data_IF_723441439500
#
_entry.id   IF_723441439500
#
_cell.length_a   1.000
_cell.length_b   1.000
_cell.length_c   1.000
_cell.angle_alpha   90.00
_cell.angle_beta   90.00
_cell.angle_gamma   90.00
#
_symmetry.space_group_name_H-M   'P 1'
#
loop_
_entity.id
_entity.type
_entity.pdbx_description
1 polymer ?
#
# COMPACT_ATOMS: atom_id res chain seq x y z
N UNK A 1 18.43 -14.45 -20.54
CA UNK A 1 17.08 -13.97 -20.50
C UNK A 1 16.07 -13.95 -19.10
N UNK A 2 15.94 -12.38 -18.57
CA UNK A 2 15.61 -12.77 -16.96
C UNK A 2 13.92 -13.37 -17.37
N UNK A 3 13.03 -13.60 -15.98
CA UNK A 3 11.74 -14.15 -15.82
C UNK A 3 11.41 -13.10 -16.68
N UNK A 4 9.97 -13.78 -16.91
CA UNK A 4 8.99 -13.10 -17.36
C UNK A 4 8.06 -12.52 -16.33
N UNK A 5 7.37 -11.29 -15.86
CA UNK A 5 6.24 -11.89 -14.88
C UNK A 5 5.33 -10.78 -15.09
N UNK A 6 4.23 -11.21 -15.36
CA UNK A 6 2.73 -10.77 -15.16
C UNK A 6 2.01 -10.49 -14.24
N UNK A 7 2.00 -9.40 -13.87
CA UNK A 7 1.35 -9.07 -12.49
C UNK A 7 -0.26 -8.45 -12.78
N UNK A 8 -1.18 -9.08 -12.10
CA UNK A 8 -2.58 -8.72 -12.55
C UNK A 8 -3.57 -8.08 -11.69
N UNK A 9 -3.54 -6.90 -12.04
CA UNK A 9 -4.01 -5.64 -11.63
C UNK A 9 -3.50 -4.37 -11.36
N UNK A 10 -4.11 -3.11 -11.67
CA UNK A 10 -3.60 -1.78 -11.51
C UNK A 10 -4.21 -1.22 -10.14
N UNK A 11 -4.39 -1.47 -9.66
CA UNK A 11 -4.45 -0.99 -8.13
C UNK A 11 -3.34 -0.61 -6.91
N UNK A 12 -3.42 -0.36 -5.99
CA UNK A 12 -2.45 -0.08 -5.34
C UNK A 12 -1.46 -0.78 -5.00
N UNK A 13 -2.07 -2.55 -4.66
CA UNK A 13 -1.35 -3.67 -4.29
C UNK A 13 -0.60 -4.22 -6.00
N UNK A 14 -1.16 -3.90 -6.84
CA UNK A 14 -0.57 -4.64 -8.15
C UNK A 14 0.46 -3.83 -8.26
N UNK A 15 0.22 -2.41 -8.49
CA UNK A 15 1.25 -1.42 -9.06
C UNK A 15 2.52 -1.35 -8.13
N UNK A 16 2.15 -1.51 -6.77
CA UNK A 16 3.26 -1.75 -5.23
C UNK A 16 4.29 -3.18 -5.58
N UNK A 17 3.22 -4.49 -5.66
CA UNK A 17 4.13 -5.97 -6.39
C UNK A 17 4.95 -5.64 -7.44
N UNK A 18 4.42 -4.59 -8.54
CA UNK A 18 4.85 -4.74 -9.52
C UNK A 18 6.62 -4.42 -9.63
N UNK A 19 6.58 -2.43 -8.84
CA UNK A 19 7.11 -1.87 -8.65
C UNK A 19 9.21 -3.45 -7.77
N UNK A 20 8.25 -3.56 -6.75
CA UNK A 20 8.78 -3.71 -5.80
C UNK A 20 9.62 -5.35 -6.50
N UNK A 21 9.04 -5.83 -7.10
CA UNK A 21 9.20 -7.31 -8.22
C UNK A 21 10.44 -6.59 -8.72
N UNK A 22 10.47 -5.48 -9.94
CA UNK A 22 11.44 -4.91 -10.60
C UNK A 22 12.48 -4.67 -9.81
N UNK A 23 12.30 -4.07 -8.67
CA UNK A 23 13.42 -3.58 -7.76
C UNK A 23 14.32 -4.78 -7.29
N UNK A 24 14.12 -5.96 -6.65
CA UNK A 24 14.26 -6.93 -6.54
C UNK A 24 14.85 -8.00 -7.24
N UNK A 25 14.53 -7.92 -8.56
CA UNK A 25 14.69 -8.75 -9.70
C UNK A 25 15.16 -7.74 -11.04
N UNK A 26 16.30 -7.14 -11.16
CA UNK A 26 16.00 -5.89 -12.08
C UNK A 26 16.28 -6.74 -13.86
N UNK A 27 16.53 -7.94 -13.96
CA UNK A 27 16.50 -9.17 -14.71
C UNK A 27 14.90 -9.19 -15.28
N UNK A 28 13.68 -9.16 -14.40
CA UNK A 28 12.76 -9.70 -14.75
C UNK A 28 12.45 -8.12 -15.82
N UNK A 29 11.64 -8.93 -16.79
CA UNK A 29 10.24 -8.46 -17.48
C UNK A 29 9.03 -8.37 -16.79
N UNK A 30 8.50 -7.21 -16.17
CA UNK A 30 7.44 -7.05 -15.07
C UNK A 30 6.70 -6.58 -16.16
N UNK A 31 5.13 -7.16 -16.53
CA UNK A 31 4.39 -6.92 -17.65
C UNK A 31 3.02 -6.74 -16.25
N UNK A 32 2.47 -5.40 -16.54
CA UNK A 32 0.52 -5.15 -15.82
C UNK A 32 -0.15 -5.26 -16.87
N UNK A 33 -1.11 -5.98 -16.14
CA UNK A 33 -2.05 -6.58 -17.05
C UNK A 33 -3.75 -6.26 -15.85
N UNK A 34 -4.13 -5.28 -16.05
CA UNK A 34 -5.67 -5.01 -16.12
C UNK A 34 -6.34 -4.33 -16.21
N UNK A 35 -7.61 -4.70 -15.66
CA UNK A 35 -9.12 -4.40 -16.68
C UNK A 35 -9.62 -3.02 -16.90
N UNK A 36 -8.93 -2.61 -15.70
CA UNK A 36 -9.22 -1.01 -15.08
C UNK A 36 -7.82 -0.61 -14.58
N UNK A 37 -7.69 0.85 -14.93
CA UNK A 37 -6.61 1.90 -13.93
C UNK A 37 -7.42 2.64 -13.67
N UNK A 38 -6.40 3.39 -12.90
CA UNK A 38 -7.14 4.94 -11.95
C UNK A 38 -7.55 5.81 -13.43
N UNK A 39 -8.30 6.23 -12.90
CA UNK A 39 -9.58 6.69 -11.96
C UNK A 39 -10.51 5.20 -11.32
N UNK A 40 -10.18 4.45 -12.10
CA UNK A 40 -11.22 3.44 -11.88
C UNK A 40 -10.71 1.87 -11.07
N UNK A 41 -10.00 2.34 -10.30
CA UNK A 41 -9.87 0.84 -9.43
C UNK A 41 -10.02 1.17 -7.81
N UNK A 42 -10.60 -0.01 -7.08
CA UNK A 42 -11.12 0.17 -5.81
C UNK A 42 -10.48 0.87 -4.60
N UNK A 43 -8.79 1.06 -5.67
CA UNK A 43 -7.94 2.08 -4.51
C UNK A 43 -7.96 3.34 -4.91
N UNK A 44 -8.70 4.01 -5.67
CA UNK A 44 -9.27 4.91 -5.93
C UNK A 44 -9.82 5.83 -5.19
N UNK A 45 -10.82 5.07 -5.36
CA UNK A 45 -11.89 5.14 -4.22
C UNK A 45 -11.84 4.85 -2.38
N UNK A 46 -10.67 4.63 -2.47
CA UNK A 46 -9.76 4.59 -0.28
C UNK A 46 -10.10 5.93 -0.56
N UNK A 47 -10.30 6.27 1.36
CA UNK A 47 -10.26 7.58 1.67
C UNK A 47 -8.63 7.56 2.25
N UNK A 48 -7.89 7.02 1.89
CA UNK A 48 -6.38 7.43 1.78
C UNK A 48 -6.05 7.31 3.29
N UNK A 49 -6.55 7.09 4.71
CA UNK A 49 -5.96 6.86 5.33
C UNK A 49 -5.10 5.63 5.74
N UNK A 50 -4.09 5.67 6.60
CA UNK A 50 -3.30 4.28 6.97
C UNK A 50 -3.43 4.46 8.62
N UNK A 51 -4.79 3.20 8.92
CA UNK A 51 -4.78 2.96 9.88
C UNK A 51 -4.93 1.35 10.11
N UNK A 52 -4.60 0.42 10.36
CA UNK A 52 -4.14 -0.89 10.70
C UNK A 52 -5.11 -1.27 11.53
N UNK A 53 -6.36 -2.46 11.30
CA UNK A 53 -7.26 -2.79 11.63
C UNK A 53 -6.67 -3.92 12.60
N UNK A 54 -7.13 -4.44 13.65
CA UNK A 54 -6.48 -6.29 14.40
C UNK A 54 -7.59 -6.82 13.57
N UNK A 55 -7.07 -7.70 12.16
CA UNK A 55 -7.24 -8.59 11.33
C UNK A 55 -7.44 -9.92 12.43
N UNK A 56 -8.44 -10.08 12.93
CA UNK A 56 -8.77 -11.67 13.16
C UNK A 56 -8.42 -12.38 12.95
N UNK A 57 -7.27 -13.37 13.29
CA UNK A 57 -6.90 -14.58 12.62
C UNK A 57 -5.21 -14.82 12.80
N UNK A 58 -4.79 -15.63 12.29
CA UNK A 58 -3.42 -16.87 12.85
C UNK A 58 -2.22 -16.35 12.72
N UNK A 59 -2.13 -15.20 11.96
CA UNK A 59 -1.13 -14.32 11.46
C UNK A 59 -0.99 -12.72 11.67
N UNK A 60 -1.20 -12.65 12.83
CA UNK A 60 -1.16 -11.09 13.63
C UNK A 60 0.12 -10.30 13.27
N UNK A 61 1.51 -11.44 13.69
CA UNK A 61 2.86 -11.10 13.59
C UNK A 61 3.52 -10.11 12.03
N UNK A 62 2.94 -11.42 11.42
CA UNK A 62 3.20 -10.85 9.77
C UNK A 62 1.97 -9.73 9.63
N UNK A 63 0.58 -9.64 10.06
CA UNK A 63 0.13 -7.88 9.74
C UNK A 63 0.72 -7.08 10.76
N UNK A 64 1.42 -7.21 11.39
CA UNK A 64 1.81 -5.99 12.11
C UNK A 64 3.51 -5.86 11.65
N UNK A 65 4.10 -6.53 10.98
CA UNK A 65 5.41 -6.40 9.76
C UNK A 65 5.11 -5.95 8.63
N UNK A 66 4.06 -6.01 8.19
CA UNK A 66 3.68 -5.49 6.94
C UNK A 66 2.86 -4.35 7.20
N UNK A 67 2.37 -3.70 8.20
CA UNK A 67 2.02 -2.14 8.40
C UNK A 67 3.11 -1.60 9.01
N UNK A 68 3.59 -1.60 9.85
CA UNK A 68 4.96 -1.14 10.17
C UNK A 68 5.82 -1.09 8.95
N UNK A 69 5.89 -1.64 8.07
CA UNK A 69 7.24 -1.43 7.01
C UNK A 69 6.40 -0.77 5.86
N UNK A 70 5.11 -1.05 5.62
CA UNK A 70 4.45 0.37 4.80
C UNK A 70 4.71 1.53 5.60
N UNK A 71 4.08 1.60 6.80
CA UNK A 71 4.14 3.05 7.41
C UNK A 71 5.20 3.49 7.71
N UNK A 72 6.69 3.16 7.61
CA UNK A 72 7.73 3.62 7.33
C UNK A 72 8.33 4.07 6.01
N UNK A 73 7.79 3.15 5.13
CA UNK A 73 7.91 3.84 3.70
C UNK A 73 7.47 5.01 3.38
N UNK A 74 5.80 5.03 4.09
CA UNK A 74 4.48 6.18 3.11
C UNK A 74 5.23 7.60 4.31
N UNK A 75 5.82 7.52 5.88
CA UNK A 75 6.54 8.42 6.51
C UNK A 75 7.78 8.66 5.67
N UNK A 76 8.79 8.48 5.20
CA UNK A 76 9.69 8.86 4.13
C UNK A 76 9.41 9.60 3.51
N UNK A 77 8.53 8.61 2.65
CA UNK A 77 7.88 9.49 1.42
C UNK A 77 7.22 10.84 1.58
N UNK A 78 6.15 11.03 2.74
CA UNK A 78 5.65 12.12 3.38
C UNK A 78 6.64 13.34 3.84
N UNK A 79 7.89 12.81 4.17
CA UNK A 79 8.87 13.43 4.33
C UNK A 79 10.14 14.41 3.46
N UNK A 80 10.02 13.49 2.12
CA UNK A 80 10.29 13.81 0.96
C UNK A 80 10.10 14.65 0.54
N UNK A 81 11.28 15.24 -0.56
CA UNK A 81 10.88 16.33 -1.73
C UNK A 81 10.03 16.17 -2.89
N UNK A 82 9.52 14.95 -2.84
CA UNK A 82 8.60 14.69 -3.62
C UNK A 82 7.02 14.43 -3.01
N UNK A 83 7.08 14.33 -1.70
CA UNK A 83 5.38 14.62 -0.89
C UNK A 83 4.52 14.94 -1.81
N UNK A 84 4.23 15.56 -2.21
CA UNK A 84 3.41 16.96 -2.38
C UNK A 84 3.11 16.16 -4.28
N UNK A 85 4.18 15.58 -4.82
CA UNK A 85 3.88 15.00 -6.03
C UNK A 85 3.08 13.19 -6.08
N UNK A 86 3.39 12.61 -4.98
CA UNK A 86 2.88 11.25 -4.78
C UNK A 86 1.81 11.51 -3.79
N UNK A 87 1.62 12.50 -3.05
CA UNK A 87 0.20 13.08 -2.20
C UNK A 87 0.57 12.46 -0.97
N UNK A 88 1.27 12.19 -0.45
CA UNK A 88 1.86 11.66 1.01
C UNK A 88 2.06 12.92 1.86
N UNK A 89 0.88 12.65 2.95
CA UNK A 89 0.88 13.91 4.06
C UNK A 89 0.98 13.39 5.44
N UNK A 90 1.38 13.74 6.50
CA UNK A 90 1.01 13.96 7.95
C UNK A 90 -0.25 14.30 8.12
N UNK A 91 -0.95 13.72 8.67
CA UNK A 91 -2.20 14.05 9.23
C UNK A 91 -1.96 13.45 10.52
N UNK A 92 -2.96 14.65 11.61
CA UNK A 92 -2.88 14.04 13.06
C UNK A 92 -5.08 13.83 13.00
N UNK A 93 -5.33 13.21 13.89
CA UNK A 93 -6.92 12.80 13.97
C UNK A 93 -6.98 12.16 15.97
N UNK A 94 -8.33 11.93 15.69
CA UNK A 94 -8.72 11.62 16.87
C UNK A 94 -9.92 10.59 16.42
N UNK A 95 -9.60 9.11 17.07
CA UNK A 95 -10.98 8.43 16.93
C UNK A 95 -12.10 8.61 18.89
N UNK A 96 -12.98 8.86 18.77
CA UNK A 96 -13.98 8.83 19.58
C UNK A 96 -14.36 7.46 19.57
N UNK A 97 -14.59 6.82 21.17
CA UNK A 97 -15.66 5.95 21.44
C UNK A 97 -16.44 6.29 22.36
N UNK A 98 -17.29 6.09 22.38
CA UNK A 98 -18.61 5.58 23.54
C UNK A 98 -18.40 4.77 24.59
N UNK A 99 -18.56 4.65 25.73
CA UNK A 99 -17.81 4.04 26.55
C UNK A 99 -18.82 2.69 26.94
N UNK A 100 -18.29 1.68 26.97
CA UNK A 100 -18.82 0.46 27.01
C UNK A 100 -19.42 0.51 28.62
N UNK A 101 -21.05 1.06 28.56
CA UNK A 101 -21.66 0.67 30.28
C UNK A 101 -21.01 -0.91 30.70
N UNK A 102 -20.43 -0.61 31.50
CA UNK A 102 -20.17 -2.20 32.40
C UNK A 102 -20.99 -3.03 33.10
#
# INVERSE_FOLDING_TARGET
MGPRVVVLGAGISGLSSAVCVQQACPQAQVELVSEHFSPDTTSDGSAGFWEPYLLGGENADLTMRVCETTYRYMFDLAQSPIASVVKAQKLSGYHFYRGIDA
#
